data_IF_923690601523
#
_entry.id   IF_923690601523
#
_cell.length_a   1.000
_cell.length_b   1.000
_cell.length_c   1.000
_cell.angle_alpha   90.00
_cell.angle_beta   90.00
_cell.angle_gamma   90.00
#
_symmetry.space_group_name_H-M   'P 1'
#
loop_
_entity.id
_entity.type
_entity.pdbx_description
1 polymer ?
#
# COMPACT_ATOMS: atom_id res chain seq x y z
N UNK A 1 -17.80 -10.86 11.00
CA UNK A 1 -16.59 -11.67 11.06
C UNK A 1 -15.50 -10.83 11.50
N UNK A 2 -14.83 -11.16 12.49
CA UNK A 2 -13.47 -10.89 12.94
C UNK A 2 -12.40 -11.38 12.57
N UNK A 3 -11.57 -10.95 11.07
CA UNK A 3 -10.56 -11.10 10.40
C UNK A 3 -9.43 -11.15 11.48
N UNK A 4 -8.59 -11.86 12.45
CA UNK A 4 -8.02 -11.88 12.93
C UNK A 4 -6.47 -11.76 11.84
N UNK A 5 -5.88 -11.03 12.10
CA UNK A 5 -4.42 -11.15 10.99
C UNK A 5 -3.99 -10.87 12.19
N UNK A 6 -2.79 -12.25 11.59
CA UNK A 6 -1.98 -12.71 12.33
C UNK A 6 -0.92 -11.58 12.74
N UNK A 7 -0.02 -11.85 14.30
CA UNK A 7 1.10 -11.20 14.27
C UNK A 7 2.17 -11.54 13.23
N UNK A 8 2.05 -9.88 12.49
CA UNK A 8 3.81 -9.85 11.92
C UNK A 8 4.82 -10.30 12.89
N UNK A 9 5.37 -11.07 12.47
CA UNK A 9 7.29 -10.99 13.27
C UNK A 9 8.44 -10.55 12.37
N UNK A 10 9.29 -9.73 13.17
CA UNK A 10 10.33 -9.56 12.30
C UNK A 10 10.80 -10.61 11.39
N UNK A 11 11.24 -10.45 9.75
CA UNK A 11 11.11 -11.39 8.99
C UNK A 11 9.96 -11.71 8.05
N UNK A 12 9.11 -11.80 8.33
CA UNK A 12 8.51 -12.36 7.69
C UNK A 12 8.00 -11.77 6.73
N UNK A 13 6.77 -11.93 5.53
CA UNK A 13 6.63 -11.47 4.90
C UNK A 13 5.17 -10.65 4.52
N UNK A 14 5.28 -9.62 4.93
CA UNK A 14 3.69 -8.58 4.83
C UNK A 14 3.00 -8.02 3.14
N UNK A 15 1.66 -8.57 3.45
CA UNK A 15 1.30 -8.45 2.00
C UNK A 15 0.38 -6.96 2.10
N UNK A 16 1.07 -5.96 1.59
CA UNK A 16 0.49 -4.53 1.55
C UNK A 16 -0.09 -4.51 0.05
N UNK A 17 -1.72 -3.99 0.12
CA UNK A 17 -2.37 -3.96 -1.09
C UNK A 17 -3.65 -2.71 -0.66
N UNK A 18 -3.83 -2.24 -2.10
CA UNK A 18 -4.53 -0.82 -1.70
C UNK A 18 -5.38 -0.99 -3.14
N UNK A 19 -6.30 -0.24 -3.44
CA UNK A 19 -7.17 -0.20 -4.55
C UNK A 19 -7.36 1.43 -4.68
N UNK A 20 -6.67 1.66 -5.97
CA UNK A 20 -7.34 3.29 -6.79
C UNK A 20 -8.61 2.89 -7.74
N UNK A 21 -9.49 3.57 -7.21
CA UNK A 21 -10.95 4.29 -7.60
C UNK A 21 -11.25 5.60 -8.34
N UNK A 22 -12.14 5.97 -9.15
CA UNK A 22 -12.53 7.25 -9.21
C UNK A 22 -14.39 7.04 -9.52
N UNK A 23 -14.73 7.54 -7.90
CA UNK A 23 -16.19 6.68 -7.88
C UNK A 23 -15.98 5.02 -7.71
N UNK A 24 -16.86 4.88 -8.50
CA UNK A 24 -17.39 3.18 -8.63
C UNK A 24 -15.61 2.65 -9.72
N UNK A 25 -15.33 3.40 -10.54
CA UNK A 25 -14.10 2.91 -11.65
C UNK A 25 -12.89 2.65 -11.34
N UNK A 26 -12.07 1.47 -11.44
CA UNK A 26 -11.04 1.67 -11.76
C UNK A 26 -10.14 2.47 -12.09
N UNK A 27 -9.23 2.56 -11.62
CA UNK A 27 -8.35 3.84 -12.12
C UNK A 27 -6.97 2.49 -12.69
N UNK A 28 -7.04 2.02 -14.06
CA UNK A 28 -6.42 1.26 -14.27
C UNK A 28 -4.71 1.80 -14.73
N UNK A 29 -3.73 0.85 -14.63
CA UNK A 29 -2.80 1.01 -15.31
C UNK A 29 -2.08 2.66 -14.68
N UNK A 30 -2.43 3.24 -13.77
CA UNK A 30 -1.94 3.92 -13.30
C UNK A 30 -0.22 3.63 -12.45
N UNK A 31 0.22 4.78 -12.53
CA UNK A 31 1.55 4.95 -11.68
C UNK A 31 0.89 5.16 -10.22
N UNK A 32 1.61 4.49 -9.13
CA UNK A 32 1.49 4.75 -7.44
C UNK A 32 2.45 4.45 -7.08
N UNK A 33 2.66 5.01 -5.72
CA UNK A 33 3.73 4.88 -4.68
C UNK A 33 3.55 4.97 -3.31
N UNK A 34 4.07 3.42 -3.02
CA UNK A 34 4.16 3.29 -1.52
C UNK A 34 5.08 3.60 -1.03
N UNK A 35 5.03 4.93 0.12
CA UNK A 35 6.02 4.75 0.64
C UNK A 35 6.22 3.87 2.46
N UNK A 36 7.52 3.31 2.75
CA UNK A 36 7.33 2.94 3.80
C UNK A 36 8.05 3.12 4.54
N UNK A 37 7.65 3.75 5.59
CA UNK A 37 8.92 4.74 6.88
C UNK A 37 9.07 5.94 5.68
N UNK A 38 10.53 6.23 4.90
CA UNK A 38 11.10 7.12 4.61
C UNK A 38 11.09 5.94 3.11
N UNK A 39 11.20 4.87 2.57
CA UNK A 39 11.41 3.76 1.15
C UNK A 39 10.06 4.17 0.35
N UNK A 40 10.66 4.47 -0.84
CA UNK A 40 9.58 4.51 -1.83
C UNK A 40 9.65 3.47 -2.66
N UNK A 41 8.48 2.68 -2.98
CA UNK A 41 7.87 1.81 -3.81
C UNK A 41 7.18 2.27 -5.09
N UNK A 42 7.71 2.16 -6.17
CA UNK A 42 6.28 2.84 -7.61
C UNK A 42 5.92 1.27 -8.06
N UNK A 43 4.86 1.36 -8.24
CA UNK A 43 4.51 0.49 -8.62
C UNK A 43 2.76 1.33 -9.88
N UNK A 44 2.21 -0.10 -10.86
CA UNK A 44 1.18 -0.03 -11.69
C UNK A 44 0.55 -0.38 -10.91
N UNK A 45 -0.88 0.03 -10.81
CA UNK A 45 -2.18 -0.34 -10.91
C UNK A 45 -2.96 -1.39 -11.84
N UNK A 46 -3.23 -2.76 -11.44
CA UNK A 46 -4.12 -3.56 -12.10
C UNK A 46 -5.23 -3.02 -12.77
N UNK A 47 -5.81 -3.73 -14.13
CA UNK A 47 -6.91 -3.73 -14.43
C UNK A 47 -8.27 -3.04 -13.70
N UNK A 48 -8.09 -4.01 -12.58
CA UNK A 48 -9.26 -3.49 -11.43
C UNK A 48 -8.45 -2.45 -10.23
N UNK A 49 -7.70 -1.98 -10.60
CA UNK A 49 -7.16 -0.76 -9.89
C UNK A 49 -6.63 -1.32 -8.98
N UNK A 50 -5.95 -2.49 -8.92
CA UNK A 50 -5.65 -2.71 -7.36
C UNK A 50 -4.08 -2.87 -7.50
N UNK A 51 -3.46 -2.85 -6.75
CA UNK A 51 -1.81 -2.83 -6.40
C UNK A 51 -1.28 -3.60 -4.93
N UNK A 52 -0.38 -3.88 -5.31
CA UNK A 52 0.38 -5.27 -4.25
C UNK A 52 1.43 -4.99 -4.30
N UNK A 53 2.29 -5.21 -3.13
CA UNK A 53 3.89 -5.30 -2.47
C UNK A 53 3.77 -6.26 -1.55
N UNK A 54 4.71 -7.29 -1.39
CA UNK A 54 5.27 -7.92 -0.46
C UNK A 54 6.91 -7.24 0.12
N UNK A 55 6.20 -6.85 1.53
CA UNK A 55 7.48 -6.35 2.14
C UNK A 55 7.67 -7.23 3.56
N UNK A 56 9.32 -6.91 3.25
CA UNK A 56 9.77 -8.00 4.54
C UNK A 56 10.30 -6.76 5.51
N UNK A 57 9.86 -6.90 6.87
CA UNK A 57 9.69 -6.07 7.97
C UNK A 57 11.64 -6.50 8.59
N UNK A 58 12.39 -5.48 8.67
CA UNK A 58 13.81 -6.11 9.21
C UNK A 58 13.71 -5.76 10.49
N UNK A 59 12.74 -5.02 11.45
CA UNK A 59 13.35 -4.73 12.28
C UNK A 59 11.16 -4.67 12.94
N UNK A 60 11.59 -4.63 14.53
CA UNK A 60 10.47 -4.82 15.69
C UNK A 60 9.54 -3.30 15.54
N UNK A 61 8.38 -2.98 15.39
CA UNK A 61 8.23 -1.66 15.39
C UNK A 61 7.15 -1.12 14.80
N UNK A 62 6.27 0.12 14.63
CA UNK A 62 5.48 0.88 14.03
C UNK A 62 6.16 1.11 12.64
N UNK A 63 5.64 0.91 11.63
CA UNK A 63 5.90 0.82 10.24
C UNK A 63 4.91 1.90 9.50
N UNK A 64 5.05 3.23 8.93
CA UNK A 64 4.34 3.91 8.63
C UNK A 64 4.10 3.81 7.28
N UNK A 65 3.00 4.18 6.62
CA UNK A 65 2.70 3.79 5.29
C UNK A 65 1.77 5.03 5.02
N UNK A 66 2.91 5.51 3.74
CA UNK A 66 1.95 6.39 2.20
C UNK A 66 1.46 5.84 1.72
N UNK A 67 0.37 6.03 0.89
CA UNK A 67 -0.12 5.74 -0.45
C UNK A 67 -0.18 7.08 -1.47
N UNK A 68 0.17 7.29 -2.37
CA UNK A 68 0.55 9.02 -2.90
C UNK A 68 0.23 7.97 -4.61
N UNK A 69 -0.71 8.71 -5.17
CA UNK A 69 -0.96 8.51 -6.61
C UNK A 69 -0.75 10.38 -6.79
N UNK A 70 -0.21 10.82 -7.85
CA UNK A 70 0.32 12.15 -8.42
C UNK A 70 -0.94 12.69 -9.36
N UNK A 71 -1.70 11.98 -9.38
CA UNK A 71 -2.58 12.03 -10.44
C UNK A 71 -2.47 11.77 -12.13
N UNK A 72 -2.97 12.17 -12.82
CA UNK A 72 -3.20 11.68 -14.45
C UNK A 72 -3.79 12.54 -15.68
N UNK A 73 -3.33 12.16 -16.75
CA UNK A 73 -4.65 12.94 -17.50
C UNK A 73 -5.90 13.13 -17.65
N UNK A 74 -6.09 11.58 -16.79
CA UNK A 74 -8.28 11.02 -16.57
C UNK A 74 -8.36 11.05 -15.38
N UNK A 75 -7.58 11.29 -13.83
CA UNK A 75 -7.50 11.06 -12.59
C UNK A 75 -6.77 11.95 -11.76
N UNK A 76 -7.82 12.88 -10.24
CA UNK A 76 -7.23 13.63 -9.77
C UNK A 76 -5.90 13.00 -8.98
N UNK A 77 -5.13 13.42 -8.38
CA UNK A 77 -4.52 13.29 -7.55
C UNK A 77 -4.46 12.39 -6.04
N UNK A 78 -4.54 11.93 -5.34
CA UNK A 78 -5.06 11.73 -3.63
C UNK A 78 -3.81 10.72 -3.20
N UNK A 79 -3.81 11.08 -2.20
CA UNK A 79 -2.90 10.46 -0.69
C UNK A 79 -3.93 9.77 0.30
N UNK A 80 -2.92 8.63 0.85
CA UNK A 80 -4.12 7.88 2.17
C UNK A 80 -2.49 7.42 3.04
N UNK A 81 -2.94 7.50 4.38
CA UNK A 81 -1.72 7.17 5.04
C UNK A 81 -2.27 6.08 6.09
N UNK A 82 -1.40 4.87 6.64
CA UNK A 82 -2.05 4.30 7.47
C UNK A 82 -0.84 3.57 8.20
N UNK A 83 -0.71 3.15 9.40
CA UNK A 83 0.74 2.59 9.78
C UNK A 83 0.30 0.71 10.32
N UNK A 84 1.24 0.21 10.01
CA UNK A 84 1.40 -1.21 11.25
C UNK A 84 2.54 -1.57 11.88
N UNK A 85 1.67 -2.52 13.16
CA UNK A 85 2.94 -3.44 14.13
C UNK A 85 3.72 -4.45 13.58
N UNK A 86 5.12 -4.45 13.39
CA UNK A 86 5.61 -5.39 13.77
C UNK A 86 6.55 -5.79 15.08
N UNK A 87 6.09 -7.31 15.49
CA UNK A 87 6.41 -7.46 16.65
C UNK A 87 7.88 -8.17 16.77
N UNK A 88 8.60 -8.32 17.47
CA UNK A 88 10.04 -9.13 17.85
C UNK A 88 9.86 -10.24 17.88
#
# INVERSE_FOLDING_TARGET
MFYHIKDVHVGSSVKISAKLLSGDVPAMKENVKIIVNDNIYSLTTSTTGYFVMNYVASAAGIYNLTFVFEGSDSYHPTQNFTTFKVLS
#
